data_IF_714641447538
#
_entry.id   IF_714641447538
#
_cell.length_a   1.000
_cell.length_b   1.000
_cell.length_c   1.000
_cell.angle_alpha   90.00
_cell.angle_beta   90.00
_cell.angle_gamma   90.00
#
_symmetry.space_group_name_H-M   'P 1'
#
loop_
_entity.id
_entity.type
_entity.pdbx_description
1 polymer ?
#
# COMPACT_ATOMS: atom_id res chain seq x y z
N UNK A 1 31.21 4.90 9.73
CA UNK A 1 30.73 4.53 10.70
C UNK A 1 29.25 5.88 9.56
N UNK A 2 29.55 6.96 9.24
CA UNK A 2 28.26 7.57 8.27
C UNK A 2 27.69 6.84 7.36
N UNK A 3 28.29 6.10 6.37
CA UNK A 3 27.52 5.43 5.88
C UNK A 3 26.45 4.38 6.05
N UNK A 4 26.66 3.63 7.53
CA UNK A 4 25.77 2.86 7.91
C UNK A 4 24.88 3.69 8.71
N UNK A 5 25.36 4.30 9.45
CA UNK A 5 24.07 5.74 9.87
C UNK A 5 23.00 5.84 8.67
N UNK A 6 23.55 6.58 7.75
CA UNK A 6 22.87 6.97 6.63
C UNK A 6 21.52 5.85 5.85
N UNK A 7 22.46 4.40 5.63
CA UNK A 7 21.52 3.60 5.51
C UNK A 7 20.30 3.13 6.77
N UNK A 8 20.62 2.82 7.94
CA UNK A 8 19.43 2.67 8.36
C UNK A 8 18.31 3.88 8.52
N UNK A 9 18.85 5.19 8.55
CA UNK A 9 17.70 6.17 8.65
C UNK A 9 16.96 5.98 6.93
N UNK A 10 17.26 5.93 6.37
CA UNK A 10 16.49 6.03 5.06
C UNK A 10 16.22 4.54 4.65
N UNK A 11 16.32 3.30 5.74
CA UNK A 11 15.73 2.16 5.94
C UNK A 11 14.38 2.53 6.88
N UNK A 12 14.49 3.17 8.03
CA UNK A 12 13.43 3.51 8.85
C UNK A 12 12.52 4.18 7.79
N UNK A 13 13.00 5.10 7.44
CA UNK A 13 12.06 6.16 6.45
C UNK A 13 11.57 5.83 5.52
N UNK A 14 12.07 4.76 4.62
CA UNK A 14 11.24 3.86 3.79
C UNK A 14 9.95 3.07 4.42
N UNK A 15 10.55 2.24 5.52
CA UNK A 15 9.42 1.90 6.53
C UNK A 15 8.44 2.52 6.81
N UNK A 16 8.62 3.59 7.43
CA UNK A 16 7.28 4.97 7.88
C UNK A 16 6.47 5.09 6.32
N UNK A 17 7.46 5.67 5.60
CA UNK A 17 6.45 5.79 4.36
C UNK A 17 5.58 4.91 3.32
N UNK A 18 6.22 3.46 3.90
CA UNK A 18 5.82 2.36 3.31
C UNK A 18 3.98 2.45 4.11
N UNK A 19 4.56 2.20 5.28
CA UNK A 19 3.18 2.07 6.42
C UNK A 19 2.04 3.31 6.28
N UNK A 20 2.31 4.43 6.18
CA UNK A 20 1.83 5.75 5.84
C UNK A 20 0.44 5.77 5.49
N UNK A 21 0.44 5.33 3.87
CA UNK A 21 -0.79 5.19 3.60
C UNK A 21 -1.70 4.00 3.61
N UNK A 22 -1.37 3.13 4.78
CA UNK A 22 -1.87 2.21 5.03
C UNK A 22 -2.62 2.43 6.73
N UNK A 23 -1.61 3.12 6.90
CA UNK A 23 -2.49 3.85 8.12
C UNK A 23 -3.94 4.67 8.45
N UNK A 24 -3.26 5.40 6.62
CA UNK A 24 -4.01 6.60 6.65
C UNK A 24 -6.03 6.21 6.16
N UNK A 25 -5.50 4.57 5.12
CA UNK A 25 -6.78 4.12 4.92
C UNK A 25 -7.84 3.61 5.95
N UNK A 26 -6.72 2.41 6.83
CA UNK A 26 -7.37 1.97 8.21
C UNK A 26 -7.94 3.09 8.60
N UNK A 27 -7.20 4.25 9.27
CA UNK A 27 -8.33 5.40 10.06
C UNK A 27 -9.09 5.77 9.68
N UNK A 28 -9.36 6.10 7.98
CA UNK A 28 -10.68 6.49 7.52
C UNK A 28 -11.39 5.59 7.61
N UNK A 29 -10.97 4.05 7.38
CA UNK A 29 -12.04 3.58 7.47
C UNK A 29 -12.94 3.74 8.39
N UNK A 30 -11.98 3.14 9.97
CA UNK A 30 -12.47 3.53 11.43
C UNK A 30 -13.91 4.62 11.49
N UNK A 31 -13.01 5.63 11.15
CA UNK A 31 -13.79 7.00 11.02
C UNK A 31 -15.23 6.79 10.59
N UNK A 32 -15.52 6.15 9.14
CA UNK A 32 -16.59 5.90 8.29
C UNK A 32 -17.16 5.36 9.17
N UNK A 33 -16.72 4.16 9.54
CA UNK A 33 -17.47 2.80 10.40
C UNK A 33 -18.15 3.71 11.74
N UNK A 34 -17.75 4.39 12.92
CA UNK A 34 -17.80 4.63 14.09
C UNK A 34 -18.96 6.07 13.97
N UNK A 35 -19.26 6.81 12.28
CA UNK A 35 -19.95 7.61 11.97
C UNK A 35 -21.20 7.45 11.36
N UNK A 36 -20.81 6.28 10.42
CA UNK A 36 -21.80 5.44 9.42
C UNK A 36 -22.02 6.57 8.24
N UNK A 37 -20.70 6.98 7.92
CA UNK A 37 -20.35 8.37 6.82
C UNK A 37 -19.09 7.56 5.49
N UNK A 38 -19.65 8.15 4.63
CA UNK A 38 -18.76 7.99 3.69
C UNK A 38 -17.49 7.92 3.76
N UNK A 39 -16.64 7.05 3.04
CA UNK A 39 -14.87 7.22 3.18
C UNK A 39 -14.31 8.44 2.96
N UNK A 40 -13.42 9.99 3.19
CA UNK A 40 -13.30 10.37 3.00
C UNK A 40 -11.81 10.91 2.53
N UNK A 41 -11.71 9.74 1.42
CA UNK A 41 -10.26 10.00 0.86
C UNK A 41 -9.32 11.03 0.73
N UNK A 42 -10.75 11.83 -0.30
CA UNK A 42 -10.18 12.84 -0.84
C UNK A 42 -9.45 14.25 0.15
N UNK A 43 -10.05 13.92 1.53
CA UNK A 43 -9.60 14.89 1.94
C UNK A 43 -8.16 14.37 2.74
N UNK A 44 -7.93 13.69 2.46
CA UNK A 44 -6.24 12.96 3.04
C UNK A 44 -5.72 13.14 1.97
N UNK A 45 -6.04 13.30 1.10
CA UNK A 45 -5.21 13.36 -0.34
C UNK A 45 -5.00 15.24 -0.75
N UNK A 46 -6.16 16.07 -0.27
CA UNK A 46 -6.18 17.40 0.00
C UNK A 46 -5.08 17.85 1.00
N UNK A 47 -5.05 17.18 2.28
CA UNK A 47 -4.02 17.74 3.26
C UNK A 47 -2.17 17.20 2.38
N UNK A 48 -2.19 16.56 1.74
CA UNK A 48 -0.76 15.99 1.02
C UNK A 48 -0.27 16.83 0.15
N UNK A 49 0.76 17.45 0.29
CA UNK A 49 1.79 18.05 -0.77
C UNK A 49 2.39 16.59 -1.74
N UNK A 50 1.14 16.46 -2.30
CA UNK A 50 1.68 16.03 -3.73
C UNK A 50 1.60 17.12 -5.10
N UNK A 51 2.32 16.12 -5.99
CA UNK A 51 2.15 16.58 -7.42
C UNK A 51 0.88 16.19 -8.15
N UNK A 52 0.33 17.07 -8.82
CA UNK A 52 -0.84 16.63 -9.26
C UNK A 52 -1.32 15.55 -9.80
N UNK A 53 -0.69 15.08 -10.22
CA UNK A 53 -0.27 13.81 -11.28
C UNK A 53 -0.61 12.66 -10.57
N UNK A 54 -0.70 12.89 -9.34
CA UNK A 54 -0.14 11.81 -8.20
C UNK A 54 -1.12 12.00 -7.37
N UNK A 55 -1.96 12.87 -7.31
CA UNK A 55 -2.97 12.89 -6.15
C UNK A 55 -4.23 11.65 -6.45
N UNK A 56 -4.85 11.82 -7.48
CA UNK A 56 -5.40 10.76 -8.28
C UNK A 56 -5.24 8.88 -8.13
N UNK A 57 -3.77 8.73 -8.32
CA UNK A 57 -3.20 7.67 -8.16
C UNK A 57 -2.95 7.19 -6.17
N UNK A 58 -2.87 8.09 -5.83
CA UNK A 58 -2.72 8.16 -4.15
C UNK A 58 -4.21 8.27 -3.96
N UNK A 59 -4.80 8.44 -4.02
CA UNK A 59 -6.65 8.54 -4.24
C UNK A 59 -6.72 6.67 -4.15
N UNK A 60 -6.67 6.38 -5.31
CA UNK A 60 -6.54 4.88 -5.75
C UNK A 60 -6.07 4.06 -4.78
N UNK A 61 -4.66 4.09 -4.67
CA UNK A 61 -4.10 3.39 -3.59
C UNK A 61 -5.08 3.17 -2.00
N UNK A 62 -5.01 4.66 -1.88
CA UNK A 62 -6.02 4.19 -0.25
C UNK A 62 -7.11 3.81 -0.32
N UNK A 63 -8.24 3.79 -2.11
CA UNK A 63 -9.54 3.07 -1.64
C UNK A 63 -9.39 1.42 -1.38
N UNK A 64 -8.17 0.77 -2.59
CA UNK A 64 -7.84 -0.73 -2.71
C UNK A 64 -7.46 -0.85 -1.14
N UNK A 65 -6.34 -0.01 -0.60
CA UNK A 65 -6.22 -0.71 0.77
C UNK A 65 -7.64 -0.47 1.82
N UNK A 66 -8.63 0.36 1.73
CA UNK A 66 -9.60 0.75 2.72
C UNK A 66 -10.41 -0.41 2.57
N UNK A 67 -10.23 -1.00 1.15
CA UNK A 67 -11.45 -1.65 0.51
C UNK A 67 -10.76 -3.21 1.69
N UNK A 68 -9.18 -3.58 1.23
CA UNK A 68 -8.79 -4.45 1.80
C UNK A 68 -9.32 -4.63 3.83
N UNK A 69 -8.89 -3.74 4.28
CA UNK A 69 -9.44 -3.31 5.64
C UNK A 69 -10.40 -3.62 6.31
N UNK A 70 -11.25 -3.34 5.37
CA UNK A 70 -13.00 -3.55 5.39
C UNK A 70 -13.20 -5.02 5.21
N UNK A 71 -13.09 -5.39 4.26
CA UNK A 71 -13.04 -7.20 4.48
C UNK A 71 -12.14 -8.07 5.23
N UNK A 72 -11.59 -7.80 5.94
CA UNK A 72 -10.58 -8.15 7.26
C UNK A 72 -11.48 -7.99 8.49
N UNK A 73 -12.06 -6.55 9.08
CA UNK A 73 -12.21 -6.35 9.80
C UNK A 73 -13.90 -6.92 9.55
N UNK A 74 -14.59 -7.10 8.58
CA UNK A 74 -15.75 -7.91 8.46
C UNK A 74 -15.78 -9.81 8.60
N UNK A 75 -14.63 -9.89 8.44
CA UNK A 75 -14.18 -11.69 8.75
C UNK A 75 -13.90 -11.65 9.79
N UNK A 76 -14.49 -12.90 10.14
CA UNK A 76 -13.92 -13.45 11.53
C UNK A 76 -12.95 -14.52 11.31
N UNK A 77 -11.74 -14.53 12.09
CA UNK A 77 -10.53 -15.19 12.52
C UNK A 77 -10.13 -14.88 13.57
N UNK A 78 -9.21 -16.23 14.07
CA UNK A 78 -8.04 -15.77 15.46
C UNK A 78 -6.68 -15.45 15.13
N UNK A 79 -6.31 -15.05 14.16
CA UNK A 79 -5.06 -14.98 13.39
C UNK A 79 -5.46 -14.26 12.45
N UNK A 80 -4.47 -13.57 11.51
CA UNK A 80 -3.99 -12.66 10.18
C UNK A 80 -4.49 -13.80 9.02
N UNK A 81 -3.96 -15.23 9.17
CA UNK A 81 -4.12 -16.53 7.99
C UNK A 81 -5.48 -16.63 7.92
N UNK A 82 -6.32 -16.61 9.12
CA UNK A 82 -7.75 -17.19 9.28
C UNK A 82 -8.63 -15.72 8.72
N UNK A 83 -8.00 -14.28 9.18
CA UNK A 83 -8.83 -13.39 8.34
C UNK A 83 -8.82 -13.39 7.01
N UNK A 84 -7.53 -13.73 6.15
CA UNK A 84 -7.06 -13.51 4.81
C UNK A 84 -8.13 -14.59 4.67
N UNK A 85 -8.23 -15.96 4.60
CA UNK A 85 -8.53 -17.46 4.09
C UNK A 85 -9.80 -16.77 4.13
N UNK A 86 -10.84 -16.17 5.36
CA UNK A 86 -12.23 -15.64 5.57
C UNK A 86 -13.00 -14.87 4.47
N UNK A 87 -12.01 -13.73 4.81
CA UNK A 87 -12.34 -12.23 3.67
C UNK A 87 -12.42 -12.59 2.37
N UNK A 88 -10.87 -13.69 1.75
CA UNK A 88 -10.74 -13.76 0.29
C UNK A 88 -11.50 -15.02 -0.10
N UNK A 89 -11.53 -15.76 0.76
CA UNK A 89 -12.23 -17.47 0.64
C UNK A 89 -11.56 -18.37 -0.54
N UNK A 90 -10.26 -17.65 -1.21
CA UNK A 90 -9.35 -17.99 -2.33
C UNK A 90 -8.10 -17.82 -2.57
N UNK A 91 -7.56 -18.61 -2.84
CA UNK A 91 -5.48 -17.88 -3.04
C UNK A 91 -6.07 -16.76 -4.15
N UNK A 92 -6.99 -17.18 -5.31
CA UNK A 92 -7.61 -16.18 -6.70
C UNK A 92 -8.01 -15.11 -6.47
N UNK A 93 -8.52 -15.07 -5.37
CA UNK A 93 -9.39 -13.90 -4.73
C UNK A 93 -8.58 -12.83 -4.58
N UNK A 94 -7.12 -13.25 -3.11
CA UNK A 94 -6.26 -12.81 -2.50
C UNK A 94 -5.51 -12.32 -3.99
N UNK A 95 -4.89 -13.14 -4.59
CA UNK A 95 -3.87 -12.64 -5.82
C UNK A 95 -4.79 -11.62 -6.52
N UNK A 96 -5.72 -11.12 -7.03
CA UNK A 96 -6.52 -10.18 -7.35
C UNK A 96 -6.53 -9.09 -6.93
N UNK A 97 -6.82 -9.37 -5.04
CA UNK A 97 -6.47 -8.36 -4.77
C UNK A 97 -5.25 -7.29 -4.66
N UNK A 98 -4.12 -8.43 -4.30
CA UNK A 98 -2.57 -8.09 -4.56
C UNK A 98 -2.63 -8.07 -5.87
N UNK A 99 -2.45 -8.41 -6.90
CA UNK A 99 -2.42 -7.63 -8.56
C UNK A 99 -3.00 -6.17 -8.58
N UNK A 100 -3.84 -6.02 -8.02
CA UNK A 100 -4.87 -4.58 -8.03
C UNK A 100 -4.08 -3.96 -6.99
N UNK A 101 -3.66 -3.92 -5.87
CA UNK A 101 -2.76 -3.19 -5.19
C UNK A 101 -1.24 -3.08 -5.69
N UNK A 102 -0.88 -3.94 -6.49
CA UNK A 102 0.43 -3.94 -6.91
C UNK A 102 0.53 -3.05 -8.45
N UNK A 103 -0.86 -2.73 -8.90
CA UNK A 103 -0.69 -2.09 -10.03
C UNK A 103 -0.83 -0.28 -9.78
N UNK A 104 -1.79 -0.52 -8.62
CA UNK A 104 -2.16 1.41 -8.07
C UNK A 104 -0.90 1.46 -7.68
N UNK A 105 -0.24 0.72 -6.94
CA UNK A 105 1.20 1.36 -6.42
C UNK A 105 2.29 1.88 -7.77
N UNK A 106 2.29 1.06 -8.62
CA UNK A 106 3.17 1.12 -9.60
C UNK A 106 2.63 2.54 -10.62
N UNK A 107 1.33 2.86 -10.68
CA UNK A 107 0.61 4.27 -10.86
C UNK A 107 1.58 5.14 -10.27
N UNK A 108 1.16 5.23 -9.03
CA UNK A 108 1.68 6.07 -7.76
C UNK A 108 3.35 6.52 -8.06
N UNK A 109 3.77 5.39 -8.54
CA UNK A 109 5.53 5.83 -8.49
C UNK A 109 6.00 6.35 -9.44
N UNK A 110 5.39 5.71 -10.61
CA UNK A 110 5.30 6.47 -12.24
C UNK A 110 5.00 7.87 -11.52
N UNK A 111 3.51 8.30 -11.60
CA UNK A 111 3.42 9.79 -11.11
C UNK A 111 4.36 10.53 -10.05
N UNK A 112 5.00 10.29 -9.09
CA UNK A 112 5.54 10.59 -8.25
C UNK A 112 7.09 10.78 -8.94
N UNK A 113 7.69 10.17 -9.66
CA UNK A 113 9.13 9.63 -10.62
C UNK A 113 9.46 11.24 -11.51
N UNK A 114 8.81 12.19 -12.04
CA UNK A 114 9.36 12.97 -11.94
C UNK A 114 10.01 14.33 -11.23
N UNK A 115 9.08 14.19 -10.06
CA UNK A 115 9.32 15.18 -8.67
C UNK A 115 10.76 14.43 -7.80
N UNK A 116 10.86 13.41 -8.49
CA UNK A 116 12.12 12.78 -7.58
C UNK A 116 13.70 13.39 -8.09
N UNK A 117 14.70 14.49 -7.32
CA UNK A 117 15.75 14.87 -7.71
C UNK A 117 16.91 13.83 -7.66
N UNK A 118 17.60 13.67 -8.10
CA UNK A 118 18.62 12.93 -8.91
C UNK A 118 19.22 12.31 -10.36
N UNK A 119 19.42 10.90 -10.73
CA UNK A 119 19.23 10.23 -11.60
C UNK A 119 18.44 9.24 -11.72
N UNK A 120 17.57 9.72 -12.69
CA UNK A 120 16.49 8.97 -13.43
C UNK A 120 16.68 7.65 -13.55
N UNK A 121 17.49 7.30 -14.41
CA UNK A 121 18.09 6.33 -14.19
C UNK A 121 17.98 5.23 -13.15
N UNK A 122 18.96 5.35 -12.02
CA UNK A 122 19.00 4.83 -10.73
C UNK A 122 17.95 4.99 -10.32
N UNK A 123 17.30 5.97 -9.79
CA UNK A 123 16.23 6.21 -9.53
C UNK A 123 14.82 5.46 -10.33
N UNK A 124 14.77 5.19 -11.43
CA UNK A 124 13.89 3.91 -12.16
C UNK A 124 14.27 2.32 -12.07
N UNK A 125 15.52 2.35 -11.74
CA UNK A 125 16.18 0.82 -11.39
C UNK A 125 15.57 0.23 -9.71
N UNK A 126 15.78 1.64 -8.87
CA UNK A 126 15.70 1.05 -7.76
C UNK A 126 14.05 1.14 -7.41
N UNK A 127 13.56 1.89 -8.34
CA UNK A 127 11.65 1.50 -7.74
C UNK A 127 11.48 0.34 -8.46
N UNK A 128 12.19 -0.44 -9.83
CA UNK A 128 11.53 -1.54 -10.33
C UNK A 128 11.78 -2.36 -9.52
N UNK A 129 13.04 -1.77 -8.79
CA UNK A 129 13.78 -3.69 -7.88
C UNK A 129 12.29 -3.73 -6.59
N UNK A 130 12.18 -2.53 -5.77
CA UNK A 130 11.09 -2.31 -5.14
C UNK A 130 10.06 -3.12 -5.51
N UNK A 131 9.36 -2.67 -6.87
CA UNK A 131 7.89 -3.69 -7.28
C UNK A 131 8.32 -4.80 -7.55
N UNK A 132 9.36 -5.74 -7.80
CA UNK A 132 9.76 -6.68 -8.31
C UNK A 132 9.53 -7.71 -7.12
N UNK A 133 10.57 -7.16 -6.12
CA UNK A 133 10.43 -7.50 -4.33
C UNK A 133 9.24 -7.61 -3.38
N UNK A 134 8.67 -6.57 -3.75
CA UNK A 134 7.35 -6.32 -3.49
C UNK A 134 6.13 -7.47 -3.76
N UNK A 135 6.17 -7.60 -5.34
CA UNK A 135 5.41 -8.71 -5.82
C UNK A 135 5.52 -10.18 -5.66
N UNK A 136 6.59 -10.37 -5.43
CA UNK A 136 7.26 -11.57 -4.89
C UNK A 136 7.31 -12.18 -3.52
N UNK A 137 7.18 -11.41 -3.01
CA UNK A 137 6.48 -11.46 -1.41
C UNK A 137 5.05 -11.70 -1.25
N UNK A 138 4.35 -10.68 -1.79
CA UNK A 138 3.19 -11.00 -2.07
C UNK A 138 2.84 -12.44 -2.00
N UNK A 139 3.32 -12.96 -3.62
CA UNK A 139 3.07 -14.09 -3.98
C UNK A 139 3.34 -14.93 -3.06
N UNK A 140 4.62 -15.17 -2.40
CA UNK A 140 4.54 -16.16 -1.12
C UNK A 140 3.58 -15.77 0.01
N UNK A 141 3.32 -14.72 0.34
CA UNK A 141 1.96 -14.86 1.37
C UNK A 141 0.64 -15.39 0.76
N UNK A 142 0.48 -15.40 -0.57
CA UNK A 142 -0.43 -15.60 -1.17
C UNK A 142 -0.47 -17.26 -0.98
N UNK A 143 0.98 -18.18 -1.33
CA UNK A 143 1.04 -19.40 -1.10
C UNK A 143 0.92 -20.02 0.38
N UNK A 144 1.63 -18.95 0.93
CA UNK A 144 2.16 -19.75 3.06
C UNK A 144 0.31 -19.33 3.06
N UNK A 145 -0.81 -18.94 3.19
CA UNK A 145 -2.13 -18.52 3.37
C UNK A 145 -2.89 -19.06 2.93
N UNK A 146 -2.74 -19.69 1.53
CA UNK A 146 -4.14 -20.44 1.26
C UNK A 146 -3.30 -22.33 0.51
N UNK A 147 -1.96 -22.39 0.99
CA UNK A 147 -2.00 -23.73 0.61
C UNK A 147 -2.67 -24.77 2.28
#
# INVERSE_FOLDING_TARGET
MFRFKKYVEARNAFGKNYLKPREQAMQALRESLETNSLLRLQEIVDRMHLPPEARAPYRELLGVLAGHFRDLLAAEGEDMHGLLRRAYRSRVNYLLYVNRLGQVEKRLHAALRPAIKGDGGEIKKAVSRIETIADLLRREEAERVFS
#
